data_IF_838658945602
#
_entry.id   IF_838658945602
#
_cell.length_a   1.000
_cell.length_b   1.000
_cell.length_c   1.000
_cell.angle_alpha   90.00
_cell.angle_beta   90.00
_cell.angle_gamma   90.00
#
_symmetry.space_group_name_H-M   'P 1'
#
loop_
_entity.id
_entity.type
_entity.pdbx_description
1 polymer ?
#
# COMPACT_ATOMS: atom_id res chain seq x y z
N UNK A 1 -15.06 -17.33 5.32
CA UNK A 1 -14.86 -16.92 3.73
C UNK A 1 -15.95 -16.10 3.78
N UNK A 2 -15.56 -15.09 2.79
CA UNK A 2 -16.90 -13.91 3.04
C UNK A 2 -17.33 -14.65 1.23
N UNK A 3 -18.95 -14.36 1.18
CA UNK A 3 -19.74 -14.51 0.03
C UNK A 3 -19.10 -13.71 -1.38
N UNK A 4 -19.43 -14.61 -2.30
CA UNK A 4 -19.60 -13.46 -3.56
C UNK A 4 -19.93 -12.29 -3.52
N UNK A 5 -21.54 -12.36 -3.01
CA UNK A 5 -22.26 -11.12 -2.97
C UNK A 5 -21.63 -10.05 -2.21
N UNK A 6 -20.81 -10.31 -0.79
CA UNK A 6 -20.62 -9.34 -0.29
C UNK A 6 -18.90 -8.65 -1.06
N UNK A 7 -17.86 -9.36 -1.78
CA UNK A 7 -17.48 -8.49 -2.65
C UNK A 7 -17.30 -7.06 -2.96
N UNK A 8 -16.81 -6.25 -2.80
CA UNK A 8 -16.72 -4.66 -3.62
C UNK A 8 -16.59 -4.71 -5.05
N UNK A 9 -15.31 -4.89 -5.13
CA UNK A 9 -14.80 -5.93 -6.49
C UNK A 9 -15.06 -6.53 -7.44
N UNK A 10 -16.24 -6.25 -7.83
CA UNK A 10 -17.15 -7.75 -8.62
C UNK A 10 -16.22 -7.99 -9.74
N UNK A 11 -15.90 -7.11 -10.43
CA UNK A 11 -14.69 -7.56 -11.76
C UNK A 11 -13.19 -7.21 -11.47
N UNK A 12 -13.10 -7.40 -10.90
CA UNK A 12 -11.23 -7.63 -10.33
C UNK A 12 -10.69 -8.32 -11.24
N UNK A 13 -11.18 -9.41 -11.58
CA UNK A 13 -10.04 -10.04 -12.57
C UNK A 13 -10.06 -9.56 -14.10
N UNK A 14 -11.37 -8.68 -14.22
CA UNK A 14 -11.61 -8.47 -15.71
C UNK A 14 -12.75 -9.07 -16.64
N UNK A 15 -12.88 -10.54 -15.99
CA UNK A 15 -14.11 -11.49 -16.75
C UNK A 15 -14.98 -10.77 -17.49
N UNK A 16 -16.07 -9.60 -16.75
CA UNK A 16 -16.94 -9.09 -16.95
C UNK A 16 -16.49 -7.68 -18.07
N UNK A 17 -17.60 -7.30 -18.40
CA UNK A 17 -17.53 -6.09 -19.04
C UNK A 17 -17.26 -4.60 -18.60
N UNK A 18 -15.94 -4.08 -18.95
CA UNK A 18 -15.68 -2.54 -18.37
C UNK A 18 -15.96 -1.50 -18.36
N UNK A 19 -16.87 -1.54 -19.61
CA UNK A 19 -17.85 -0.42 -20.21
C UNK A 19 -18.93 0.23 -18.88
N UNK A 20 -19.22 1.60 -19.38
CA UNK A 20 -19.88 2.09 -18.23
C UNK A 20 -21.26 1.66 -18.02
N UNK A 21 -22.12 0.63 -19.16
CA UNK A 21 -22.90 0.04 -19.28
C UNK A 21 -22.30 -1.24 -18.40
N UNK A 22 -21.77 -2.02 -18.51
CA UNK A 22 -21.25 -2.91 -17.90
C UNK A 22 -21.44 -2.96 -16.39
N UNK A 23 -20.59 -1.75 -15.97
CA UNK A 23 -20.28 -1.07 -14.47
C UNK A 23 -22.02 -0.97 -13.84
N UNK A 24 -22.43 0.16 -14.57
CA UNK A 24 -24.10 0.06 -14.12
C UNK A 24 -24.98 -1.34 -13.92
N UNK A 25 -25.24 -2.28 -14.62
CA UNK A 25 -25.67 -3.47 -14.65
C UNK A 25 -24.75 -4.30 -13.21
N UNK A 26 -23.69 -3.99 -12.66
CA UNK A 26 -23.09 -4.21 -11.35
C UNK A 26 -23.39 -3.19 -10.12
N UNK A 27 -24.08 -2.45 -10.52
CA UNK A 27 -25.01 -1.53 -9.35
C UNK A 27 -23.84 -0.67 -8.95
N UNK A 28 -22.70 -0.12 -9.96
CA UNK A 28 -21.90 1.31 -9.78
C UNK A 28 -22.92 2.26 -10.16
N UNK A 29 -22.79 3.78 -10.06
CA UNK A 29 -23.30 4.81 -10.07
C UNK A 29 -25.11 4.64 -9.73
N UNK A 30 -25.42 3.55 -8.88
CA UNK A 30 -26.88 3.73 -8.68
C UNK A 30 -26.79 4.07 -7.75
N UNK A 31 -28.25 5.29 -7.46
CA UNK A 31 -28.54 6.22 -6.38
C UNK A 31 -27.00 7.26 -5.79
N UNK A 32 -26.16 7.68 -6.90
CA UNK A 32 -25.07 8.37 -6.60
C UNK A 32 -25.50 9.85 -6.21
N UNK A 33 -26.79 10.16 -6.89
CA UNK A 33 -27.11 11.86 -6.64
C UNK A 33 -27.93 11.68 -5.51
N UNK A 34 -28.55 10.44 -4.91
CA UNK A 34 -29.65 10.24 -3.23
C UNK A 34 -28.21 10.59 -1.92
N UNK A 35 -27.12 9.97 -2.56
CA UNK A 35 -25.88 9.80 -1.97
C UNK A 35 -25.70 11.45 -1.22
N UNK A 36 -25.72 11.55 -2.41
CA UNK A 36 -24.70 13.21 -2.33
C UNK A 36 -25.81 14.12 -2.08
N UNK A 37 -27.08 13.78 -1.78
CA UNK A 37 -28.60 15.16 -1.92
C UNK A 37 -28.42 14.76 0.09
N UNK A 38 -27.99 13.90 0.38
CA UNK A 38 -28.27 13.05 1.99
C UNK A 38 -26.65 14.14 2.14
N UNK A 39 -25.94 14.76 1.95
CA UNK A 39 -25.22 15.79 2.29
C UNK A 39 -23.67 15.32 2.58
N UNK A 40 -22.62 16.36 3.22
CA UNK A 40 -21.40 15.72 3.25
C UNK A 40 -21.62 15.44 4.42
N UNK A 41 -21.92 15.84 6.24
CA UNK A 41 -21.90 15.65 7.25
C UNK A 41 -22.31 14.33 7.25
N UNK A 42 -23.56 13.22 6.65
CA UNK A 42 -23.61 12.26 6.33
C UNK A 42 -22.79 11.16 5.81
N UNK A 43 -22.03 11.61 4.63
CA UNK A 43 -20.98 10.90 4.11
C UNK A 43 -20.02 10.61 5.43
N UNK A 44 -19.76 11.82 5.97
CA UNK A 44 -18.67 11.53 6.72
C UNK A 44 -18.76 10.53 7.90
N UNK A 45 -19.56 11.35 8.21
CA UNK A 45 -20.41 9.99 9.60
C UNK A 45 -20.62 8.74 9.23
N UNK A 46 -21.19 8.41 8.26
CA UNK A 46 -21.46 6.95 7.80
C UNK A 46 -19.76 6.23 7.31
N UNK A 47 -19.06 6.63 6.56
CA UNK A 47 -17.39 6.56 6.72
C UNK A 47 -16.95 6.43 7.88
N UNK A 48 -17.39 7.43 9.17
CA UNK A 48 -16.65 7.17 10.09
C UNK A 48 -17.11 5.85 10.97
N UNK A 49 -18.49 5.67 10.78
CA UNK A 49 -19.40 4.53 11.70
C UNK A 49 -19.36 2.99 10.81
N UNK A 50 -18.32 3.38 9.69
CA UNK A 50 -18.13 1.49 8.74
C UNK A 50 -16.78 1.46 9.72
N UNK A 51 -16.09 2.05 9.98
CA UNK A 51 -14.89 1.61 10.41
C UNK A 51 -13.71 1.86 9.57
N UNK A 52 -13.57 2.64 7.99
CA UNK A 52 -12.75 2.07 7.54
C UNK A 52 -11.35 2.33 7.90
N UNK A 53 -10.81 1.87 7.62
CA UNK A 53 -9.29 2.59 7.39
C UNK A 53 -8.39 2.45 6.37
N UNK A 54 -7.60 3.18 6.44
CA UNK A 54 -6.69 3.37 5.22
C UNK A 54 -5.95 2.20 4.49
N UNK A 55 -6.54 2.13 3.44
CA UNK A 55 -6.27 0.65 2.41
C UNK A 55 -4.31 0.70 1.70
N UNK A 56 -3.81 2.07 2.12
CA UNK A 56 -2.83 2.47 1.15
C UNK A 56 -1.43 1.74 2.29
N UNK A 57 -1.31 1.59 3.46
CA UNK A 57 -0.25 1.01 4.38
C UNK A 57 -0.80 1.58 5.77
N UNK A 58 -0.60 2.83 6.13
CA UNK A 58 -0.86 3.41 7.78
C UNK A 58 -2.01 3.03 8.43
N UNK A 59 -3.40 2.41 7.56
CA UNK A 59 -4.03 2.47 7.83
C UNK A 59 -5.14 3.19 9.02
N UNK A 60 -4.87 4.96 8.83
CA UNK A 60 -5.33 5.67 9.24
C UNK A 60 -7.02 5.87 8.90
N UNK A 61 -8.11 5.93 10.15
CA UNK A 61 -9.43 5.87 9.85
C UNK A 61 -9.51 6.99 8.59
N UNK A 62 -10.35 6.59 7.87
CA UNK A 62 -10.53 6.99 6.16
C UNK A 62 -11.69 8.34 6.57
N UNK A 63 -12.77 7.85 7.16
CA UNK A 63 -13.75 9.18 7.38
C UNK A 63 -13.13 9.93 8.16
N UNK A 64 -12.52 9.75 9.44
CA UNK A 64 -11.34 10.75 9.91
C UNK A 64 -11.05 11.71 9.14
N UNK A 65 -10.60 11.20 8.55
CA UNK A 65 -9.14 11.70 7.23
C UNK A 65 -10.10 12.94 6.71
N UNK A 66 -10.98 12.53 5.94
CA UNK A 66 -12.03 13.51 5.49
C UNK A 66 -12.83 14.80 6.35
N UNK A 67 -12.74 14.32 7.40
CA UNK A 67 -13.00 15.03 8.50
C UNK A 67 -12.02 16.50 8.46
N UNK A 68 -11.24 16.39 7.93
CA UNK A 68 -10.05 17.62 8.43
C UNK A 68 -10.11 18.06 7.43
N UNK A 69 -10.79 18.29 6.51
CA UNK A 69 -10.64 19.17 5.11
C UNK A 69 -11.72 20.20 5.66
N UNK A 70 -11.45 21.95 5.57
CA UNK A 70 -12.28 22.52 5.85
C UNK A 70 -13.84 22.67 5.84
N UNK A 71 -14.59 22.74 6.27
CA UNK A 71 -15.91 22.98 6.34
C UNK A 71 -16.00 24.15 5.13
N UNK A 72 -15.59 25.28 5.68
CA UNK A 72 -15.69 26.63 5.03
C UNK A 72 -14.61 26.94 4.30
N UNK A 73 -14.48 27.21 2.63
CA UNK A 73 -13.56 27.82 2.14
C UNK A 73 -12.81 28.78 2.23
N UNK A 74 -11.84 29.71 2.18
CA UNK A 74 -11.02 30.79 2.72
C UNK A 74 -10.89 31.34 1.72
N UNK A 75 -11.61 30.68 0.41
CA UNK A 75 -11.34 31.12 -1.33
C UNK A 75 -10.47 30.48 -1.91
N UNK A 76 -9.69 29.08 -1.09
CA UNK A 76 -8.25 28.09 -1.58
C UNK A 76 -9.79 27.29 -2.13
N UNK A 77 -9.78 26.53 -3.47
CA UNK A 77 -10.15 25.23 -4.02
C UNK A 77 -10.05 24.28 -3.10
N UNK A 78 -10.67 22.97 -3.48
CA UNK A 78 -10.57 22.16 -2.30
C UNK A 78 -9.76 20.93 -3.31
N UNK A 79 -8.65 19.83 -2.84
CA UNK A 79 -8.69 18.46 -3.44
C UNK A 79 -8.93 17.93 -3.25
N UNK A 80 -9.06 16.52 -3.77
CA UNK A 80 -8.83 15.14 -3.48
C UNK A 80 -7.68 14.87 -4.52
N UNK A 81 -6.58 13.97 -3.78
CA UNK A 81 -5.72 13.25 -4.77
C UNK A 81 -5.66 12.28 -4.30
N UNK A 82 -6.07 11.15 -5.80
CA UNK A 82 -5.66 9.93 -5.18
C UNK A 82 -4.49 9.32 -6.05
N UNK A 83 -4.20 8.58 -4.68
CA UNK A 83 -2.66 7.93 -4.54
C UNK A 83 -2.80 6.23 -5.65
N UNK A 84 -2.72 6.78 -6.78
CA UNK A 84 -2.10 5.01 -7.57
C UNK A 84 -1.23 4.58 -7.87
N UNK A 85 -0.49 5.44 -7.74
CA UNK A 85 1.46 4.78 -7.69
C UNK A 85 1.72 3.63 -7.50
N UNK A 86 1.29 2.90 -6.23
CA UNK A 86 1.57 1.64 -5.94
C UNK A 86 2.86 0.53 -6.04
N UNK A 87 3.80 1.96 -5.70
CA UNK A 87 5.03 0.88 -6.30
C UNK A 87 5.75 0.00 -5.33
N UNK A 88 5.19 -0.54 -4.00
CA UNK A 88 5.42 -0.90 -3.02
C UNK A 88 5.15 -2.75 -3.61
N UNK A 89 6.56 -3.25 -3.57
CA UNK A 89 6.49 -4.41 -3.91
C UNK A 89 6.31 -5.57 -3.26
N UNK A 90 5.40 -6.53 -4.49
CA UNK A 90 4.10 -7.36 -3.60
C UNK A 90 2.82 -6.82 -3.77
N UNK A 91 2.99 -5.12 -4.51
CA UNK A 91 1.11 -4.65 -3.98
C UNK A 91 0.82 -4.79 -5.68
N UNK A 92 -0.42 -5.14 -5.91
CA UNK A 92 -0.68 -4.83 -7.27
C UNK A 92 -2.06 -4.73 -7.48
N UNK A 93 -3.02 -4.49 -6.56
CA UNK A 93 -4.53 -4.34 -6.25
C UNK A 93 -5.18 -3.13 -6.72
N UNK A 94 -4.16 -1.87 -6.83
CA UNK A 94 -4.78 -0.41 -7.16
C UNK A 94 -4.58 -0.79 -8.97
N UNK A 95 -3.61 -1.38 -9.13
CA UNK A 95 -3.48 -1.81 -10.84
C UNK A 95 -4.98 -2.49 -11.22
N UNK A 96 -5.26 -3.99 -10.51
CA UNK A 96 -6.75 -3.99 -10.95
C UNK A 96 -7.59 -3.58 -10.73
N UNK A 97 -8.17 -2.50 -9.77
CA UNK A 97 -8.88 -1.60 -9.56
C UNK A 97 -9.24 -0.95 -11.43
N UNK A 98 -7.94 -0.16 -11.35
CA UNK A 98 -7.57 0.77 -12.38
C UNK A 98 -8.27 -0.17 -14.12
N UNK A 99 -7.67 -0.88 -14.13
CA UNK A 99 -7.88 -1.88 -15.54
C UNK A 99 -9.04 -2.68 -15.34
N UNK A 100 -9.90 -3.34 -14.45
CA UNK A 100 -10.86 -4.00 -14.56
C UNK A 100 -11.98 -3.07 -14.18
N UNK A 101 -11.98 -2.44 -13.01
CA UNK A 101 -13.26 -1.71 -12.24
C UNK A 101 -12.96 -0.22 -11.64
N UNK A 102 -12.56 0.47 -13.54
CA UNK A 102 -12.19 2.17 -12.87
C UNK A 102 -13.40 2.55 -12.55
N UNK A 103 -14.97 2.23 -12.79
CA UNK A 103 -15.60 3.24 -12.47
C UNK A 103 -16.16 3.66 -11.11
N UNK A 104 -15.51 2.08 -10.23
CA UNK A 104 -15.97 2.09 -9.05
C UNK A 104 -15.26 2.96 -8.70
N UNK A 105 -13.49 3.44 -8.71
CA UNK A 105 -12.70 4.52 -8.42
C UNK A 105 -13.29 5.79 -8.95
N UNK A 106 -13.82 6.01 -10.11
CA UNK A 106 -14.67 7.19 -10.56
C UNK A 106 -15.55 7.65 -9.78
N UNK A 107 -16.48 6.67 -9.63
CA UNK A 107 -17.94 6.86 -9.06
C UNK A 107 -16.83 7.38 -7.36
N UNK A 108 -16.01 6.77 -6.77
CA UNK A 108 -15.66 6.83 -5.22
C UNK A 108 -14.90 7.97 -5.20
N UNK A 109 -14.31 8.66 -6.32
CA UNK A 109 -14.05 10.10 -6.25
C UNK A 109 -14.71 11.65 -6.21
N UNK A 110 -15.98 11.47 -7.03
CA UNK A 110 -16.91 12.22 -6.65
C UNK A 110 -17.66 12.24 -5.40
N UNK A 111 -18.03 10.99 -4.94
CA UNK A 111 -18.36 11.01 -3.88
C UNK A 111 -17.38 11.58 -2.74
N UNK A 112 -16.47 11.04 -2.43
CA UNK A 112 -15.44 11.58 -1.82
C UNK A 112 -15.01 13.38 -1.87
N UNK A 113 -14.83 13.22 -3.09
CA UNK A 113 -14.20 14.61 -3.60
C UNK A 113 -15.94 15.57 -2.77
N UNK A 114 -16.82 15.61 -2.69
CA UNK A 114 -18.01 16.45 -3.05
C UNK A 114 -18.24 16.33 -0.85
N UNK A 115 -17.89 14.84 -0.02
CA UNK A 115 -17.62 14.95 1.35
C UNK A 115 -16.74 15.95 1.91
N UNK A 116 -15.68 16.10 0.93
CA UNK A 116 -14.39 17.06 1.39
C UNK A 116 -14.51 18.44 0.30
N UNK A 117 -16.04 18.58 0.05
CA UNK A 117 -15.68 20.12 -1.06
C UNK A 117 -14.86 20.01 -2.19
N UNK A 118 -14.59 18.98 -2.52
CA UNK A 118 -13.45 18.84 -3.93
C UNK A 118 -14.48 19.26 -4.64
N UNK A 119 -13.89 20.19 -5.92
CA UNK A 119 -14.44 20.02 -7.21
C UNK A 119 -13.63 19.54 -7.71
N UNK A 120 -12.52 19.15 -7.55
CA UNK A 120 -11.51 18.59 -8.79
C UNK A 120 -10.37 17.30 -7.77
N UNK A 121 -10.58 16.15 -8.60
CA UNK A 121 -9.78 14.80 -8.13
C UNK A 121 -8.73 15.07 -9.05
N UNK A 122 -7.63 15.02 -8.35
CA UNK A 122 -6.38 14.03 -9.14
C UNK A 122 -6.29 12.52 -8.85
N UNK A 123 -5.98 12.10 -10.10
CA UNK A 123 -5.56 10.62 -9.97
C UNK A 123 -4.37 9.95 -10.67
N UNK A 124 -2.64 9.85 -9.44
CA UNK A 124 -1.56 10.07 -9.74
C UNK A 124 -1.57 8.77 -9.73
N UNK A 125 -1.55 8.75 -11.19
CA UNK A 125 -1.02 6.96 -11.39
C UNK A 125 0.37 6.26 -11.95
N UNK A 126 1.04 5.45 -11.22
CA UNK A 126 2.24 5.31 -11.57
C UNK A 126 2.50 5.05 -12.87
N UNK A 127 4.07 5.82 -13.26
CA UNK A 127 4.24 5.87 -14.42
C UNK A 127 4.57 5.03 -15.59
N UNK A 128 4.42 3.42 -14.96
CA UNK A 128 4.67 2.13 -15.78
C UNK A 128 3.30 1.49 -15.92
N UNK A 129 2.07 2.14 -15.07
CA UNK A 129 1.06 1.70 -15.31
C UNK A 129 0.42 2.41 -16.58
N UNK A 130 1.07 2.57 -17.62
CA UNK A 130 0.28 3.05 -19.12
C UNK A 130 -1.02 2.31 -19.45
N UNK A 131 -1.47 1.22 -19.67
CA UNK A 131 -2.32 0.56 -19.94
C UNK A 131 -3.38 0.84 -19.02
N UNK A 132 -3.53 0.58 -17.99
CA UNK A 132 -4.28 0.77 -16.47
C UNK A 132 -4.63 2.45 -17.07
N UNK A 133 -3.82 2.96 -17.22
CA UNK A 133 -3.93 4.51 -16.73
C UNK A 133 -5.01 5.18 -18.37
N UNK A 134 -4.56 4.05 -19.65
CA UNK A 134 -5.30 4.33 -20.96
C UNK A 134 -6.86 3.83 -20.74
N UNK A 135 -6.57 2.54 -20.23
CA UNK A 135 -8.24 2.35 -19.54
C UNK A 135 -9.02 3.42 -18.46
N UNK A 136 -8.53 3.60 -17.25
CA UNK A 136 -8.64 4.35 -16.16
C UNK A 136 -9.93 5.80 -17.10
N UNK A 137 -8.43 6.57 -18.23
CA UNK A 137 -8.80 7.94 -18.78
C UNK A 137 -10.35 7.63 -20.17
N UNK A 138 -10.15 6.07 -20.39
CA UNK A 138 -11.56 6.03 -21.44
C UNK A 138 -13.09 5.89 -20.26
N UNK A 139 -12.81 5.36 -19.05
CA UNK A 139 -13.59 5.10 -18.53
C UNK A 139 -14.22 6.37 -18.17
N UNK A 140 -13.00 7.54 -17.48
CA UNK A 140 -13.38 8.85 -16.89
C UNK A 140 -13.98 9.63 -18.18
N UNK A 141 -14.03 9.46 -19.73
CA UNK A 141 -14.25 9.68 -20.77
C UNK A 141 -15.90 9.55 -21.33
N UNK A 142 -16.27 8.18 -21.17
CA UNK A 142 -17.24 7.40 -20.91
C UNK A 142 -18.49 8.07 -19.87
N UNK A 143 -17.62 8.51 -18.52
CA UNK A 143 -18.15 9.05 -17.36
C UNK A 143 -18.89 10.51 -17.81
N UNK A 144 -18.12 11.65 -18.58
CA UNK A 144 -18.12 12.93 -19.05
C UNK A 144 -19.37 13.09 -19.92
N UNK A 145 -19.04 11.82 -21.09
CA UNK A 145 -20.14 11.72 -22.12
C UNK A 145 -21.30 10.93 -21.86
N UNK A 146 -21.55 10.62 -20.57
CA UNK A 146 -22.73 9.81 -19.58
C UNK A 146 -23.23 11.67 -18.86
N UNK A 147 -22.66 12.52 -18.77
CA UNK A 147 -23.30 13.65 -17.87
C UNK A 147 -23.10 13.20 -16.55
N UNK A 148 -22.19 12.26 -15.59
CA UNK A 148 -21.96 11.87 -14.52
C UNK A 148 -20.86 12.60 -14.26
N UNK A 149 -19.96 13.42 -14.67
CA UNK A 149 -18.64 13.97 -14.06
C UNK A 149 -19.16 15.88 -15.04
N UNK A 150 -17.80 16.41 -14.84
CA UNK A 150 -18.60 17.86 -15.13
C UNK A 150 -19.05 18.54 -14.63
N UNK A 151 -19.33 20.26 -15.48
CA UNK A 151 -20.03 21.02 -14.93
C UNK A 151 -21.42 20.35 -15.04
N UNK A 152 -22.53 21.34 -14.12
CA UNK A 152 -24.14 20.76 -14.11
C UNK A 152 -24.13 19.38 -14.67
N UNK A 153 -23.63 18.32 -13.88
CA UNK A 153 -23.54 16.58 -14.11
C UNK A 153 -24.69 16.32 -13.01
N UNK A 154 -25.30 15.44 -13.66
CA UNK A 154 -26.34 14.95 -12.80
C UNK A 154 -26.93 14.66 -11.79
N UNK A 155 -25.44 14.67 -11.08
CA UNK A 155 -25.39 14.03 -9.83
C UNK A 155 -25.43 15.33 -8.80
N UNK A 156 -25.71 16.69 -9.37
CA UNK A 156 -25.43 18.01 -8.86
C UNK A 156 -24.32 18.23 -8.33
N UNK A 157 -23.35 17.71 -8.37
CA UNK A 157 -21.98 18.41 -8.22
C UNK A 157 -21.41 18.40 -8.72
N UNK A 158 -20.69 20.00 -9.95
CA UNK A 158 -19.64 19.80 -10.11
C UNK A 158 -18.01 19.72 -9.92
N UNK A 159 -17.78 18.24 -10.57
CA UNK A 159 -16.14 17.87 -10.52
C UNK A 159 -15.80 17.07 -11.70
N UNK A 160 -14.29 17.66 -11.88
CA UNK A 160 -13.54 17.18 -12.45
C UNK A 160 -12.56 16.43 -11.86
N UNK A 161 -12.43 15.35 -12.95
CA UNK A 161 -10.75 14.45 -13.05
C UNK A 161 -9.89 14.05 -13.60
N UNK A 162 -8.68 14.57 -13.12
CA UNK A 162 -7.56 14.98 -14.17
C UNK A 162 -6.77 13.27 -13.98
N UNK A 163 -6.56 13.02 -14.89
CA UNK A 163 -5.58 11.41 -14.66
C UNK A 163 -4.06 12.14 -14.93
N UNK A 164 -2.85 12.37 -13.93
CA UNK A 164 -1.65 12.43 -13.49
C UNK A 164 -1.15 11.12 -13.70
N UNK A 165 0.35 11.44 -14.11
CA UNK A 165 1.05 9.82 -13.89
C UNK A 165 2.38 10.25 -13.52
N UNK A 166 2.87 9.50 -12.62
CA UNK A 166 4.51 10.07 -12.34
C UNK A 166 5.51 8.95 -13.08
N UNK A 167 6.58 8.42 -12.61
CA UNK A 167 7.62 8.61 -13.82
C UNK A 167 8.88 7.15 -12.96
N UNK A 168 8.41 6.30 -12.24
CA UNK A 168 8.98 5.01 -11.61
C UNK A 168 9.76 5.59 -10.46
N UNK A 169 8.85 5.85 -9.67
CA UNK A 169 9.50 6.50 -8.22
C UNK A 169 8.78 6.38 -7.69
N UNK A 170 9.02 5.32 -6.19
CA UNK A 170 8.29 4.60 -4.81
C UNK A 170 7.97 5.84 -4.45
N UNK A 171 9.10 6.74 -3.93
CA UNK A 171 9.07 7.58 -3.02
C UNK A 171 7.82 8.98 -3.23
N UNK A 172 7.76 9.06 -4.84
CA UNK A 172 6.20 9.57 -5.00
C UNK A 172 4.67 8.85 -4.34
N UNK A 173 4.72 7.56 -4.02
CA UNK A 173 3.32 7.29 -3.61
C UNK A 173 3.57 7.38 -2.12
N UNK A 174 4.61 8.08 -1.34
CA UNK A 174 4.20 8.61 -0.25
C UNK A 174 3.18 10.19 -0.05
N UNK A 175 2.45 10.35 0.40
CA UNK A 175 1.10 11.15 0.61
C UNK A 175 1.93 12.72 -0.20
N UNK A 176 2.93 13.26 0.88
CA UNK A 176 3.37 14.70 0.33
C UNK A 176 4.42 14.46 -0.94
N UNK A 177 5.03 13.82 -1.36
CA UNK A 177 5.79 13.56 -2.20
C UNK A 177 5.01 13.60 -3.17
N UNK A 178 4.01 12.98 -3.46
CA UNK A 178 2.86 12.71 -4.21
C UNK A 178 2.58 14.15 -4.87
N UNK A 179 2.15 15.11 -3.90
CA UNK A 179 1.98 16.73 -4.14
C UNK A 179 2.73 17.54 -4.69
N UNK A 180 4.26 17.27 -4.55
CA UNK A 180 5.13 17.95 -4.68
C UNK A 180 5.59 17.52 -5.91
N UNK A 181 5.69 16.40 -6.32
CA UNK A 181 5.33 15.70 -8.04
C UNK A 181 4.54 16.06 -8.58
N UNK A 182 3.55 16.36 -8.45
CA UNK A 182 2.15 16.23 -8.93
C UNK A 182 2.32 18.28 -9.51
N UNK A 183 2.80 19.16 -8.50
CA UNK A 183 2.83 20.30 -8.80
C UNK A 183 4.28 20.65 -9.62
N UNK A 184 4.93 19.55 -10.19
CA UNK A 184 6.15 19.62 -10.74
C UNK A 184 7.36 20.14 -10.54
N UNK A 185 7.48 19.24 -9.33
CA UNK A 185 8.71 19.71 -8.39
C UNK A 185 8.96 18.14 -8.52
N UNK A 186 10.29 18.35 -7.76
CA UNK A 186 11.20 16.53 -7.71
C UNK A 186 10.04 16.20 -6.28
N UNK A 187 9.51 14.50 -6.51
CA UNK A 187 8.86 14.37 -5.52
C UNK A 187 9.62 14.07 -4.65
N UNK A 188 9.83 15.42 -3.48
CA UNK A 188 11.16 14.91 -2.17
C UNK A 188 9.46 15.14 -0.85
N UNK A 189 9.52 14.51 -0.40
CA UNK A 189 8.56 14.43 0.77
C UNK A 189 8.45 16.05 1.55
N UNK A 190 7.13 16.74 1.93
CA UNK A 190 7.23 18.04 2.95
C UNK A 190 7.13 17.32 4.50
N UNK A 191 7.83 18.47 5.20
CA UNK A 191 7.78 18.14 7.14
C UNK A 191 6.36 18.20 7.07
N UNK A 192 6.01 17.36 7.99
CA UNK A 192 4.32 17.56 8.79
C UNK A 192 4.91 18.32 10.20
N UNK A 193 4.76 19.34 10.77
CA UNK A 193 3.12 19.98 10.08
C UNK A 193 3.96 20.91 8.89
N UNK A 194 3.29 21.63 7.85
CA UNK A 194 2.23 21.87 7.81
C UNK A 194 1.02 20.38 7.52
N UNK A 195 0.08 19.99 7.54
CA UNK A 195 -0.41 18.76 7.05
C UNK A 195 -1.22 19.05 5.53
N UNK A 196 -1.15 18.31 4.69
CA UNK A 196 -2.45 18.64 3.42
C UNK A 196 -3.79 19.06 3.67
N UNK A 197 -4.56 18.33 4.44
CA UNK A 197 -5.74 18.66 5.22
C UNK A 197 -5.61 20.72 4.88
N UNK A 198 -4.90 21.45 5.19
CA UNK A 198 -4.53 22.42 5.95
C UNK A 198 -4.04 23.39 4.45
N UNK A 199 -2.56 22.64 3.77
CA UNK A 199 -1.51 23.18 3.23
C UNK A 199 -0.83 22.15 2.10
N UNK A 200 -2.13 21.42 1.03
CA UNK A 200 -1.48 20.35 0.17
C UNK A 200 -1.52 20.93 -0.69
N UNK A 201 -1.62 20.17 -2.35
CA UNK A 201 -1.38 20.48 -3.88
C UNK A 201 -1.77 22.01 -3.69
N UNK A 202 -1.37 22.63 -4.57
CA UNK A 202 -1.05 24.10 -4.70
C UNK A 202 -0.86 24.99 -3.29
N UNK A 203 -0.43 24.53 -2.60
CA UNK A 203 -0.88 25.32 -0.93
C UNK A 203 -2.51 25.17 -0.28
N UNK A 204 -3.06 24.47 -1.85
CA UNK A 204 -4.66 24.31 -1.16
C UNK A 204 -5.05 23.58 -0.20
N UNK A 205 -6.47 23.29 0.50
CA UNK A 205 -6.54 22.23 1.52
C UNK A 205 -6.51 20.99 0.73
N UNK A 206 -6.12 20.25 0.72
CA UNK A 206 -5.90 18.53 0.05
C UNK A 206 -5.80 17.24 0.82
N UNK A 207 -6.84 16.24 0.79
CA UNK A 207 -6.61 14.37 1.04
C UNK A 207 -6.23 13.94 0.30
N UNK A 208 -5.08 13.20 0.66
CA UNK A 208 -4.64 12.31 -0.57
C UNK A 208 -5.22 10.98 -0.01
N UNK A 209 -5.53 9.81 -0.90
CA UNK A 209 -6.20 8.53 -0.33
C UNK A 209 -6.02 7.48 -0.74
N UNK A 210 -5.61 5.97 -0.83
CA UNK A 210 -5.21 5.32 -2.08
C UNK A 210 -6.43 4.94 -2.87
N UNK A 211 -6.72 3.96 -3.43
CA UNK A 211 -7.54 3.70 -5.13
C UNK A 211 -8.11 2.58 -4.38
N UNK A 212 -8.11 2.56 -3.28
CA UNK A 212 -8.82 1.06 -2.72
C UNK A 212 -9.88 1.78 -1.75
N UNK A 213 -9.10 2.50 -1.03
CA UNK A 213 -9.98 3.31 -0.33
C UNK A 213 -11.06 4.33 -0.65
N UNK A 214 -10.65 4.91 -1.73
CA UNK A 214 -11.66 5.31 -2.55
C UNK A 214 -12.51 4.84 -2.77
N UNK A 215 -12.53 3.53 -3.48
CA UNK A 215 -13.31 2.93 -4.77
C UNK A 215 -14.36 1.86 -3.69
N UNK A 216 -14.25 1.64 -2.61
CA UNK A 216 -14.96 0.80 -1.53
C UNK A 216 -15.56 2.00 -1.20
N UNK A 217 -15.89 3.32 -1.40
CA UNK A 217 -16.55 4.11 -0.49
C UNK A 217 -18.03 4.86 -0.91
N UNK A 218 -18.29 4.26 -2.35
CA UNK A 218 -19.77 4.32 -2.89
C UNK A 218 -20.60 2.82 -2.08
N UNK A 219 -20.06 1.49 -2.39
CA UNK A 219 -20.63 0.45 -1.88
C UNK A 219 -20.59 0.46 -0.22
N UNK A 220 -20.09 1.07 0.44
CA UNK A 220 -20.21 1.07 1.60
C UNK A 220 -21.13 1.51 2.24
N UNK A 221 -21.42 3.34 1.62
CA UNK A 221 -22.76 4.34 1.57
C UNK A 221 -23.80 3.76 0.91
N UNK A 222 -23.76 2.82 -0.36
CA UNK A 222 -24.83 2.19 -0.58
C UNK A 222 -25.65 0.55 0.30
N UNK A 223 -24.74 0.43 0.58
CA UNK A 223 -25.07 -1.16 1.57
C UNK A 223 -25.26 -0.80 3.07
N UNK A 224 -24.96 0.18 3.58
CA UNK A 224 -24.34 1.37 4.68
C UNK A 224 -23.27 0.47 5.79
N UNK A 225 -22.84 1.42 6.73
CA UNK A 225 -22.13 1.40 7.55
C UNK A 225 -21.94 0.23 8.47
N UNK A 226 -23.02 -0.39 9.01
CA UNK A 226 -22.82 -1.84 9.86
C UNK A 226 -22.96 -2.92 8.95
N UNK A 227 -23.13 -2.86 7.55
CA UNK A 227 -22.91 -3.77 6.72
C UNK A 227 -21.20 -4.02 6.55
N UNK A 228 -20.62 -3.07 6.29
CA UNK A 228 -19.39 -2.79 6.22
C UNK A 228 -18.73 -3.47 7.58
N UNK A 229 -19.43 -2.85 8.56
CA UNK A 229 -18.59 -2.93 10.08
C UNK A 229 -18.83 -4.10 10.96
N UNK A 230 -19.66 -5.16 9.83
CA UNK A 230 -20.07 -6.32 10.41
C UNK A 230 -19.05 -7.61 9.95
N UNK A 231 -17.76 -7.33 8.91
CA UNK A 231 -17.28 -7.85 8.48
C UNK A 231 -15.83 -7.38 8.90
N UNK A 232 -15.27 -8.78 9.36
CA UNK A 232 -13.54 -8.69 10.21
C UNK A 232 -13.90 -8.19 12.00
N UNK A 233 -12.61 -8.35 12.83
CA UNK A 233 -12.67 -8.15 14.16
C UNK A 233 -12.43 -6.55 14.55
N UNK A 234 -12.97 -6.15 15.41
CA UNK A 234 -13.55 -4.52 16.20
C UNK A 234 -12.27 -4.16 16.20
N UNK A 235 -12.17 -2.77 15.22
CA UNK A 235 -10.83 -1.78 14.87
C UNK A 235 -10.23 -2.71 13.30
N UNK A 236 -10.61 -3.71 13.14
CA UNK A 236 -10.01 -3.99 11.55
C UNK A 236 -11.57 -4.68 10.38
N UNK A 237 -12.16 -4.14 10.50
CA UNK A 237 -13.39 -3.87 9.87
C UNK A 237 -13.31 -4.02 8.01
N UNK A 238 -14.23 -4.71 7.71
CA UNK A 238 -14.23 -4.96 5.90
C UNK A 238 -13.93 -5.65 5.08
N UNK A 239 -13.55 -5.18 4.23
CA UNK A 239 -13.07 -6.07 3.17
C UNK A 239 -11.57 -5.70 2.65
N UNK A 240 -10.65 -6.69 2.05
CA UNK A 240 -9.45 -5.95 1.41
C UNK A 240 -9.07 -7.25 0.69
N UNK A 241 -8.12 -6.35 -0.49
CA UNK A 241 -7.38 -7.07 -1.45
C UNK A 241 -6.66 -7.43 -0.90
N UNK A 242 -6.23 -8.66 -0.88
CA UNK A 242 -4.74 -9.37 -0.77
C UNK A 242 -3.84 -9.90 -2.43
N UNK A 243 -2.41 -9.86 -1.94
CA UNK A 243 -1.97 -9.67 -3.06
C UNK A 243 -1.20 -11.02 -2.62
N UNK A 244 -1.31 -11.99 -3.11
CA UNK A 244 -0.63 -13.21 -2.49
C UNK A 244 0.42 -13.43 -3.83
N UNK A 245 1.73 -13.09 -3.63
CA UNK A 245 2.91 -13.67 -4.03
C UNK A 245 3.95 -14.57 -3.53
N UNK A 246 4.56 -14.90 -4.13
CA UNK A 246 6.00 -15.67 -4.11
C UNK A 246 5.92 -16.95 -4.12
N UNK A 247 6.26 -18.10 -3.23
CA UNK A 247 6.46 -19.06 -3.28
C UNK A 247 5.38 -19.80 -2.53
N UNK A 248 3.62 -20.08 -3.61
CA UNK A 248 3.20 -20.42 -3.27
C UNK A 248 2.51 -20.92 -4.43
N UNK A 249 1.61 -22.21 -4.33
CA UNK A 249 0.91 -22.94 -5.72
C UNK A 249 0.38 -22.14 -6.64
N UNK A 250 -0.26 -21.20 -6.01
CA UNK A 250 -1.15 -20.13 -7.09
C UNK A 250 -1.23 -18.69 -6.61
N UNK A 251 -0.07 -17.86 -6.93
CA UNK A 251 -0.26 -16.42 -6.76
C UNK A 251 -1.51 -15.78 -7.12
N UNK A 252 -1.98 -14.51 -6.72
CA UNK A 252 -3.36 -14.04 -6.90
C UNK A 252 -3.48 -12.85 -6.63
N UNK A 253 -4.12 -11.96 -6.36
CA UNK A 253 -5.05 -11.38 -5.83
C UNK A 253 -6.14 -11.71 -5.94
N UNK A 254 -6.73 -11.40 -4.47
CA UNK A 254 -7.91 -11.61 -4.20
C UNK A 254 -8.90 -10.91 -3.21
N UNK A 255 -9.83 -10.63 -3.16
CA UNK A 255 -11.13 -9.79 -2.37
C UNK A 255 -11.28 -10.55 -0.81
N UNK A 256 -10.98 -10.57 0.35
CA UNK A 256 -11.32 -11.54 1.24
C UNK A 256 -11.58 -10.34 2.93
N UNK A 257 -12.36 -11.01 3.39
CA UNK A 257 -12.74 -10.68 4.95
C UNK A 257 -11.31 -10.14 5.04
N UNK A 258 -11.07 -9.24 5.80
CA UNK A 258 -10.37 -8.48 6.80
C UNK A 258 -10.55 -9.59 8.09
N UNK A 259 -9.33 -9.82 8.87
CA UNK A 259 -8.96 -10.60 10.17
C UNK A 259 -9.52 -12.03 9.60
N UNK A 260 -9.06 -12.54 8.44
CA UNK A 260 -8.92 -14.20 8.18
C UNK A 260 -7.96 -14.65 8.31
N UNK A 261 -7.29 -15.80 8.72
CA UNK A 261 -6.73 -16.40 9.16
C UNK A 261 -5.72 -17.08 8.02
N UNK A 262 -4.15 -16.43 8.35
CA UNK A 262 -3.31 -16.41 7.16
C UNK A 262 -3.62 -17.92 6.60
N UNK A 263 -3.61 -19.02 7.32
CA UNK A 263 -3.72 -20.56 6.83
C UNK A 263 -4.59 -20.78 6.04
N UNK A 264 -5.76 -20.23 6.01
CA UNK A 264 -7.39 -20.05 5.72
C UNK A 264 -7.06 -19.61 3.98
N UNK A 265 -6.75 -17.94 4.11
CA UNK A 265 -5.88 -17.63 2.90
C UNK A 265 -5.45 -17.91 1.99
N UNK A 266 -4.02 -18.54 2.56
CA UNK A 266 -3.48 -19.30 1.63
C UNK A 266 -3.58 -20.31 0.82
N UNK A 267 -4.28 -21.33 2.14
CA UNK A 267 -4.77 -22.32 1.30
C UNK A 267 -6.11 -22.67 0.50
N UNK A 268 -7.02 -21.68 0.33
CA UNK A 268 -8.50 -21.79 -0.31
C UNK A 268 -7.90 -20.52 -1.29
N UNK A 269 -6.84 -19.77 -1.46
CA UNK A 269 -6.69 -18.76 -2.95
C UNK A 269 -5.55 -18.96 -3.61
N UNK A 270 -4.57 -19.12 -2.55
CA UNK A 270 -3.85 -19.66 -3.14
C UNK A 270 -3.06 -21.06 -3.56
N UNK A 271 -4.13 -22.11 -3.25
CA UNK A 271 -3.36 -23.19 -3.23
C UNK A 271 -2.22 -23.98 -2.82
N UNK A 272 -2.03 -23.19 -1.40
CA UNK A 272 -1.05 -23.46 -0.47
C UNK A 272 0.54 -23.35 -0.66
N UNK A 273 1.18 -23.54 0.42
CA UNK A 273 2.77 -23.42 0.27
C UNK A 273 3.00 -24.32 -1.19
N UNK A 274 3.87 -23.81 -1.99
CA UNK A 274 5.05 -24.48 -2.30
C UNK A 274 5.81 -25.47 -1.71
N UNK A 275 5.35 -26.81 -2.13
CA UNK A 275 5.99 -27.79 -1.03
C UNK A 275 5.89 -28.37 0.12
N UNK A 276 3.89 -27.61 0.51
CA UNK A 276 3.44 -27.88 1.65
C UNK A 276 4.03 -26.93 2.55
N UNK A 277 3.54 -26.88 3.84
CA UNK A 277 2.99 -25.81 4.87
C UNK A 277 4.22 -26.16 5.91
N UNK A 278 4.96 -27.17 5.87
CA UNK A 278 6.48 -27.33 6.68
C UNK A 278 7.58 -26.68 5.64
N UNK A 279 7.38 -26.79 4.26
CA UNK A 279 8.25 -25.89 3.35
C UNK A 279 8.51 -24.23 3.58
N UNK A 280 6.81 -23.97 4.44
CA UNK A 280 6.98 -22.32 4.78
C UNK A 280 8.45 -21.87 5.75
N UNK A 281 9.32 -20.88 4.97
CA UNK A 281 10.71 -20.45 5.90
C UNK A 281 9.76 -19.07 6.61
N UNK A 282 9.59 -17.85 5.79
CA UNK A 282 9.11 -16.70 6.04
C UNK A 282 7.81 -16.28 5.69
N UNK A 283 7.44 -14.91 5.54
CA UNK A 283 6.22 -14.24 5.15
C UNK A 283 6.46 -12.57 5.46
N UNK A 284 6.63 -11.89 4.84
CA UNK A 284 6.08 -10.64 5.13
C UNK A 284 5.00 -10.11 4.64
N UNK A 285 4.04 -9.70 5.58
CA UNK A 285 2.24 -9.78 5.77
C UNK A 285 1.82 -8.92 4.76
N UNK A 286 2.43 -7.46 4.75
CA UNK A 286 2.16 -6.43 4.34
C UNK A 286 2.72 -5.40 3.11
N UNK A 287 3.50 -5.79 1.99
CA UNK A 287 4.20 -5.32 1.11
C UNK A 287 6.02 -5.30 1.58
N UNK A 288 6.58 -4.56 0.93
CA UNK A 288 8.53 -4.59 1.10
C UNK A 288 8.91 -3.95 2.62
N UNK A 289 7.95 -2.77 2.68
CA UNK A 289 7.55 -2.41 3.54
C UNK A 289 7.77 -3.25 5.33
N UNK A 290 7.27 -3.86 5.17
CA UNK A 290 6.57 -4.92 6.55
C UNK A 290 7.96 -5.79 6.94
N UNK A 291 8.03 -5.57 8.54
CA UNK A 291 9.12 -6.78 9.21
C UNK A 291 8.76 -8.03 8.36
N UNK A 292 9.45 -8.87 8.29
CA UNK A 292 9.40 -10.35 7.89
C UNK A 292 9.59 -11.01 9.16
N UNK A 293 8.38 -11.29 9.06
CA UNK A 293 7.94 -12.95 10.07
C UNK A 293 7.89 -14.28 10.21
N UNK A 294 8.77 -15.24 10.52
CA UNK A 294 9.39 -16.58 10.74
C UNK A 294 8.10 -17.33 10.28
N UNK A 295 8.24 -18.82 9.46
CA UNK A 295 7.02 -19.46 9.43
C UNK A 295 5.81 -19.94 10.18
N UNK A 296 7.00 -20.23 11.44
CA UNK A 296 6.39 -21.32 12.51
C UNK A 296 5.47 -19.87 13.41
N UNK A 297 5.61 -18.68 13.41
CA UNK A 297 5.28 -17.63 13.77
C UNK A 297 3.54 -16.92 13.00
N UNK A 298 3.72 -17.39 11.97
CA UNK A 298 2.62 -16.88 10.72
C UNK A 298 1.55 -17.85 10.77
N UNK A 299 1.78 -18.92 10.60
CA UNK A 299 0.84 -20.00 10.80
C UNK A 299 -0.49 -19.41 10.97
N UNK A 300 -0.76 -19.36 12.85
CA UNK A 300 -1.49 -18.91 13.44
C UNK A 300 -2.15 -16.82 13.30
N UNK A 301 -1.38 -16.66 12.36
CA UNK A 301 -1.60 -15.15 11.96
C UNK A 301 -2.66 -14.65 11.66
N UNK A 302 -3.51 -13.57 12.50
CA UNK A 302 -4.62 -13.00 11.71
C UNK A 302 -4.48 -12.12 10.85
N UNK A 303 -4.80 -12.11 9.39
CA UNK A 303 -4.54 -10.96 8.62
C UNK A 303 -5.66 -9.81 8.79
N UNK A 304 -5.00 -8.93 9.58
CA UNK A 304 -5.59 -7.49 9.88
C UNK A 304 -4.13 -6.75 10.28
N UNK A 305 -4.12 -5.19 10.54
CA UNK A 305 -3.90 -4.33 11.45
C UNK A 305 -3.28 -4.85 12.60
N UNK A 306 -4.14 -5.16 13.64
CA UNK A 306 -3.87 -5.44 14.72
C UNK A 306 -3.10 -6.88 14.90
N UNK A 307 -3.52 -8.14 14.38
CA UNK A 307 -2.85 -8.92 14.37
C UNK A 307 -1.47 -9.07 13.66
N UNK A 308 -0.95 -8.31 12.84
CA UNK A 308 0.51 -7.85 12.54
C UNK A 308 1.34 -6.92 13.60
N UNK A 309 0.99 -6.37 14.20
CA UNK A 309 1.03 -5.58 15.14
C UNK A 309 1.70 -6.46 16.09
N UNK A 310 1.01 -7.20 16.49
CA UNK A 310 0.81 -8.61 17.68
C UNK A 310 1.62 -9.44 17.27
N UNK A 311 2.19 -9.11 15.86
CA UNK A 311 3.08 -10.32 15.63
C UNK A 311 4.61 -9.58 15.27
N UNK A 312 4.55 -8.29 15.84
CA UNK A 312 5.99 -7.51 15.48
C UNK A 312 5.85 -7.08 14.31
N UNK A 313 4.89 -7.25 13.55
CA UNK A 313 5.21 -6.72 11.83
C UNK A 313 4.31 -5.41 11.77
N UNK A 314 3.79 -5.16 10.35
CA UNK A 314 2.72 -4.39 10.13
C UNK A 314 1.83 -4.99 8.75
N UNK A 315 0.73 -4.88 8.86
CA UNK A 315 -0.52 -5.15 7.73
C UNK A 315 -0.16 -4.14 6.16
N UNK A 316 0.38 -3.33 6.30
CA UNK A 316 0.93 -2.43 5.40
C UNK A 316 -0.42 -2.41 4.51
N UNK A 317 0.01 -2.77 3.00
CA UNK A 317 -1.04 -2.93 1.49
C UNK A 317 -1.99 -3.91 1.45
N UNK A 318 -1.47 -5.07 2.50
CA UNK A 318 -2.00 -6.56 2.49
C UNK A 318 -1.22 -7.31 1.13
N UNK A 319 -0.29 -6.64 0.74
CA UNK A 319 0.66 -7.41 -0.14
C UNK A 319 1.54 -8.88 0.43
N UNK A 320 0.99 -10.06 0.31
CA UNK A 320 2.01 -11.20 1.04
C UNK A 320 3.04 -11.55 0.20
N UNK A 321 4.09 -11.84 0.97
CA UNK A 321 5.00 -11.87 0.02
C UNK A 321 5.59 -13.52 1.01
N UNK A 322 5.13 -14.85 0.18
CA UNK A 322 5.69 -15.71 0.70
C UNK A 322 7.03 -16.62 0.36
N UNK A 323 7.80 -16.88 1.27
CA UNK A 323 9.30 -17.29 1.38
C UNK A 323 9.02 -18.83 1.67
N UNK A 324 9.47 -20.20 0.93
CA UNK A 324 9.69 -21.47 1.33
C UNK A 324 11.42 -21.65 1.47
N UNK A 325 11.71 -22.57 2.22
CA UNK A 325 12.71 -23.34 2.61
C UNK A 325 13.97 -22.92 1.80
N UNK A 326 13.63 -22.74 0.62
CA UNK A 326 14.60 -22.31 -0.34
C UNK A 326 15.27 -21.55 -0.95
N UNK A 327 14.86 -20.47 -0.05
CA UNK A 327 15.03 -18.72 -0.32
C UNK A 327 16.06 -18.71 0.73
N UNK A 328 17.30 -18.11 0.14
CA UNK A 328 18.17 -17.24 0.82
C UNK A 328 17.50 -16.48 1.22
N UNK A 329 16.84 -16.12 2.60
CA UNK A 329 15.70 -14.63 3.14
C UNK A 329 16.78 -13.61 3.51
N UNK A 330 18.08 -13.75 3.80
CA UNK A 330 18.97 -12.68 3.86
C UNK A 330 19.52 -12.19 2.42
N UNK A 331 19.68 -12.60 1.15
CA UNK A 331 19.54 -12.24 -0.21
C UNK A 331 18.51 -11.06 -0.27
N UNK A 332 17.06 -12.22 -0.10
CA UNK A 332 15.99 -11.52 -0.15
C UNK A 332 15.77 -10.45 0.33
N UNK A 333 16.22 -9.88 1.68
CA UNK A 333 15.97 -9.10 2.58
C UNK A 333 17.22 -7.83 2.32
N UNK A 334 18.49 -8.31 1.77
CA UNK A 334 19.42 -7.35 0.70
C UNK A 334 19.15 -7.08 0.06
N UNK A 335 18.04 -7.47 -1.07
CA UNK A 335 17.60 -7.33 -2.26
C UNK A 335 16.18 -6.25 -2.15
N UNK A 336 15.47 -5.95 -1.28
CA UNK A 336 14.91 -5.12 -0.59
C UNK A 336 15.69 -3.14 0.07
N UNK A 337 16.99 -4.12 0.83
CA UNK A 337 17.32 -3.08 1.20
C UNK A 337 17.96 -2.17 -0.21
N UNK A 338 18.15 -3.18 -1.04
CA UNK A 338 18.55 -2.33 -2.43
C UNK A 338 17.57 -1.67 -2.91
N UNK A 339 16.45 -1.75 -3.01
CA UNK A 339 15.26 -1.54 -3.43
C UNK A 339 15.30 0.10 -2.95
N UNK A 340 14.85 0.05 -1.25
CA UNK A 340 14.61 1.14 -0.56
C UNK A 340 15.95 2.16 -0.92
N UNK A 341 17.32 2.08 -1.16
CA UNK A 341 18.28 2.48 -1.85
C UNK A 341 18.00 3.28 -2.65
N UNK A 342 17.59 2.77 -3.85
CA UNK A 342 17.27 3.23 -5.40
C UNK A 342 15.75 3.95 -5.25
N UNK A 343 14.89 3.77 -4.61
CA UNK A 343 13.60 4.38 -4.02
C UNK A 343 14.14 5.38 -3.12
N UNK A 344 15.19 6.02 -2.70
CA UNK A 344 15.06 7.15 -1.83
C UNK A 344 15.29 8.53 -2.36
N UNK A 345 14.73 9.04 -2.53
CA UNK A 345 14.69 10.70 -3.03
C UNK A 345 15.90 11.55 -2.93
N UNK A 346 16.60 11.21 -1.15
CA UNK A 346 17.96 11.50 -1.04
C UNK A 346 17.64 13.01 -0.11
N UNK A 347 15.97 13.69 0.01
CA UNK A 347 16.19 14.64 1.01
C UNK A 347 17.38 14.38 2.55
N UNK A 348 16.66 13.86 3.54
CA UNK A 348 16.87 13.97 4.41
C UNK A 348 17.65 12.67 4.84
N UNK A 349 18.59 13.01 5.71
CA UNK A 349 20.30 12.86 5.77
C UNK A 349 20.27 11.40 6.36
N UNK A 350 19.49 10.75 7.50
CA UNK A 350 18.92 9.45 7.64
C UNK A 350 18.93 8.36 6.98
N UNK A 351 17.74 8.90 5.67
CA UNK A 351 17.34 8.20 5.15
C UNK A 351 18.01 7.83 4.18
N UNK A 352 18.56 9.04 3.39
CA UNK A 352 19.93 9.13 2.30
C UNK A 352 20.90 8.30 2.36
N UNK A 353 21.82 8.62 3.55
CA UNK A 353 22.83 8.04 4.26
C UNK A 353 22.82 6.34 4.12
N UNK A 354 21.72 6.10 5.41
CA UNK A 354 21.74 5.14 6.35
C UNK A 354 20.80 4.20 5.42
N UNK A 355 20.17 4.27 4.45
CA UNK A 355 19.91 3.13 3.64
C UNK A 355 21.04 2.38 2.50
N UNK A 356 21.81 3.41 2.04
CA UNK A 356 22.97 2.90 1.15
C UNK A 356 23.98 2.50 2.30
N UNK A 357 24.39 2.26 3.39
CA UNK A 357 24.83 2.20 4.19
C UNK A 357 24.40 0.23 4.55
N UNK A 358 23.21 0.48 5.46
CA UNK A 358 22.40 -0.73 5.47
C UNK A 358 22.83 -1.58 4.02
N UNK A 359 22.32 -1.54 3.32
CA UNK A 359 22.43 -2.30 2.34
C UNK A 359 23.78 -3.23 1.69
N UNK A 360 24.65 -2.13 1.86
CA UNK A 360 26.22 -2.67 1.89
C UNK A 360 26.60 -3.18 3.07
N UNK A 361 26.57 -3.28 4.25
CA UNK A 361 26.24 -4.09 5.35
C UNK A 361 25.20 -5.27 4.95
N UNK A 362 24.35 -5.34 4.80
CA UNK A 362 23.21 -6.44 4.05
C UNK A 362 24.05 -7.47 2.66
N UNK A 363 24.83 -6.64 1.96
CA UNK A 363 25.41 -7.39 0.93
C UNK A 363 26.70 -8.26 1.35
N UNK A 364 27.44 -7.16 2.48
CA UNK A 364 28.18 -8.46 2.77
C UNK A 364 27.76 -9.34 4.10
N UNK A 365 26.41 -9.31 4.41
CA UNK A 365 25.97 -10.35 5.62
C UNK A 365 25.70 -11.39 4.59
N UNK A 366 24.80 -11.20 3.43
CA UNK A 366 24.74 -12.04 2.22
C UNK A 366 25.89 -12.97 1.95
N UNK A 367 27.02 -12.47 1.83
CA UNK A 367 28.49 -13.35 1.50
C UNK A 367 29.00 -14.06 2.64
N UNK A 368 28.52 -13.89 4.09
CA UNK A 368 28.89 -13.58 5.35
C UNK A 368 30.50 -13.09 5.66
N UNK A 369 30.99 -12.11 4.87
CA UNK A 369 31.83 -11.07 5.19
C UNK A 369 31.74 -10.12 6.12
N UNK A 370 30.96 -10.41 7.20
CA UNK A 370 31.16 -9.55 7.99
C UNK A 370 31.08 -9.68 9.32
N UNK A 371 31.65 -9.31 10.35
CA UNK A 371 31.63 -9.60 11.92
C UNK A 371 30.34 -9.99 12.67
N UNK A 372 30.32 -10.67 13.87
CA UNK A 372 29.12 -10.62 14.67
C UNK A 372 28.54 -9.71 15.42
N UNK A 373 29.19 -8.75 15.62
CA UNK A 373 29.06 -7.55 16.40
C UNK A 373 28.38 -6.53 15.41
N UNK A 374 28.88 -6.62 13.56
CA UNK A 374 27.79 -6.03 13.17
C UNK A 374 26.75 -6.19 12.48
N UNK A 375 25.97 -7.10 13.34
CA UNK A 375 24.24 -7.36 13.43
C UNK A 375 23.83 -6.95 14.39
N UNK A 376 24.28 -6.49 15.82
CA UNK A 376 24.17 -5.13 16.66
C UNK A 376 24.49 -3.67 15.82
N UNK A 377 25.64 -3.60 15.45
CA UNK A 377 25.49 -2.44 15.22
C UNK A 377 24.51 -2.19 13.89
N UNK A 378 24.33 -3.07 12.98
CA UNK A 378 22.96 -2.70 11.72
C UNK A 378 21.60 -3.04 12.40
N UNK A 379 21.39 -3.06 13.56
CA UNK A 379 19.77 -2.97 14.54
C UNK A 379 20.29 -1.75 15.01
N UNK A 380 21.45 -0.94 15.33
CA UNK A 380 21.23 0.04 15.83
C UNK A 380 21.45 1.12 14.67
N UNK A 381 21.87 1.09 13.72
CA UNK A 381 21.70 1.92 12.79
C UNK A 381 20.26 1.78 11.88
N UNK A 382 19.30 0.67 12.20
CA UNK A 382 18.27 0.88 11.88
C UNK A 382 17.00 1.50 12.29
N UNK A 383 17.62 2.06 13.89
CA UNK A 383 17.06 2.33 14.43
C UNK A 383 17.60 4.12 15.14
N UNK A 384 18.47 4.33 13.96
CA UNK A 384 19.14 5.67 14.33
C UNK A 384 18.02 6.84 12.44
N UNK A 385 17.98 5.48 11.68
CA UNK A 385 17.34 6.05 10.99
C UNK A 385 15.23 6.15 10.71
N UNK A 386 14.99 5.11 11.29
CA UNK A 386 13.63 5.05 12.07
C UNK A 386 13.31 6.46 12.89
N UNK A 387 12.46 6.63 12.93
CA UNK A 387 11.52 7.64 13.46
C UNK A 387 12.74 9.36 13.51
N UNK A 388 13.58 9.34 12.48
CA UNK A 388 14.47 10.69 12.49
C UNK A 388 14.56 10.79 10.94
N UNK A 389 13.59 10.28 10.40
CA UNK A 389 13.54 10.86 8.35
C UNK A 389 11.98 11.71 8.10
N UNK A 390 12.22 12.15 7.29
CA UNK A 390 10.96 12.93 7.27
C UNK A 390 9.98 12.51 6.92
N UNK A 391 9.97 11.39 6.21
CA UNK A 391 8.55 10.12 5.71
C UNK A 391 8.73 8.69 6.37
N UNK A 392 8.16 8.23 6.27
CA UNK A 392 7.92 7.12 6.57
C UNK A 392 8.88 6.24 5.59
N UNK A 393 9.28 6.27 4.54
CA UNK A 393 10.31 5.84 3.84
C UNK A 393 11.91 5.39 4.40
N UNK A 394 12.26 5.78 5.31
CA UNK A 394 12.95 5.85 6.40
C UNK A 394 12.82 4.29 7.62
N UNK A 395 11.31 4.27 7.90
CA UNK A 395 11.07 3.23 8.55
C UNK A 395 10.72 1.78 7.48
N UNK A 396 10.36 2.08 6.87
CA UNK A 396 10.04 1.20 5.34
C UNK A 396 11.33 0.32 5.02
N UNK A 397 12.73 0.98 5.34
CA UNK A 397 13.66 0.78 4.98
C UNK A 397 14.48 -0.05 5.79
N UNK A 398 13.96 0.47 7.38
CA UNK A 398 14.67 0.07 8.31
C UNK A 398 13.98 -1.56 8.79
N UNK A 399 12.71 -1.90 9.24
CA UNK A 399 11.82 -2.76 9.71
C UNK A 399 12.44 -4.02 8.86
N UNK A 400 12.09 -4.29 7.35
CA UNK A 400 12.71 -5.56 7.23
C UNK A 400 14.07 -6.17 7.60
N UNK A 401 14.65 -4.82 7.56
CA UNK A 401 16.15 -5.14 8.17
C UNK A 401 15.87 -5.87 9.76
N UNK A 402 15.55 -5.35 10.49
CA UNK A 402 15.47 -5.14 11.88
C UNK A 402 14.34 -6.54 11.82
N UNK A 403 13.44 -6.99 10.86
CA UNK A 403 12.28 -8.08 11.23
C UNK A 403 13.30 -9.31 10.68
N UNK A 404 14.44 -8.92 9.91
CA UNK A 404 15.71 -10.26 9.56
C UNK A 404 16.12 -10.58 10.84
N UNK A 405 16.63 -9.65 11.25
CA UNK A 405 18.00 -9.83 12.83
C UNK A 405 16.83 -10.37 13.80
N UNK A 406 16.00 -9.61 14.35
CA UNK A 406 14.97 -10.63 15.30
C UNK A 406 14.92 -11.93 14.96
N UNK A 407 14.53 -12.40 13.60
CA UNK A 407 13.73 -14.01 13.15
C UNK A 407 14.59 -14.61 12.51
N UNK A 408 15.96 -14.08 12.14
CA UNK A 408 16.67 -15.28 11.54
C UNK A 408 18.46 -14.48 11.84
N UNK A 409 18.42 -13.91 12.86
CA UNK A 409 20.00 -13.76 13.64
C UNK A 409 20.76 -15.00 13.65
N UNK A 410 20.11 -16.29 13.92
CA UNK A 410 20.88 -17.83 13.87
C UNK A 410 21.46 -17.53 12.63
N UNK A 411 20.67 -17.65 10.90
CA UNK A 411 21.25 -17.52 10.29
C UNK A 411 22.15 -16.81 9.82
N UNK A 412 22.20 -15.75 10.00
CA UNK A 412 22.97 -14.58 9.81
C UNK A 412 24.81 -15.25 10.26
N UNK A 413 24.38 -15.24 11.75
CA UNK A 413 25.28 -15.56 12.42
C UNK A 413 26.26 -17.10 11.90
N UNK A 414 25.66 -18.05 11.16
CA UNK A 414 26.03 -19.04 11.47
C UNK A 414 26.78 -19.06 9.45
N UNK A 415 26.11 -17.86 8.94
CA UNK A 415 26.43 -17.59 7.59
C UNK A 415 28.02 -16.73 7.68
N UNK A 416 28.03 -16.19 8.46
CA UNK A 416 29.45 -15.65 9.24
C UNK A 416 30.62 -16.58 9.72
N UNK A 417 30.15 -17.09 10.61
CA UNK A 417 30.82 -18.41 10.84
C UNK A 417 31.40 -19.48 9.67
N UNK A 418 30.40 -19.97 8.62
CA UNK A 418 31.17 -20.25 7.72
C UNK A 418 31.83 -20.12 6.88
N UNK A 419 31.85 -18.67 6.74
CA UNK A 419 32.87 -17.95 5.31
C UNK A 419 34.32 -17.65 6.52
N UNK A 420 33.98 -17.51 7.78
CA UNK A 420 35.61 -17.19 8.73
C UNK A 420 35.88 -18.24 8.53
N UNK A 421 35.28 -19.59 8.55
CA UNK A 421 35.80 -20.90 8.72
C UNK A 421 36.86 -21.58 7.35
N UNK A 422 36.00 -21.08 6.57
CA UNK A 422 36.44 -21.32 5.12
C UNK A 422 37.88 -20.83 4.46
N UNK A 423 37.94 -19.38 5.17
CA UNK A 423 39.03 -18.38 5.16
C UNK A 423 39.95 -18.92 5.75
N UNK A 424 40.01 -19.43 7.16
CA UNK A 424 40.75 -19.99 7.77
C UNK A 424 41.56 -21.17 7.34
N UNK A 425 40.88 -22.32 6.76
CA UNK A 425 40.89 -23.52 5.90
C UNK A 425 41.91 -23.40 4.95
N UNK A 426 41.49 -22.49 3.69
CA UNK A 426 42.42 -22.49 2.90
C UNK A 426 43.84 -21.94 2.61
N UNK A 427 44.26 -21.18 4.08
CA UNK A 427 45.14 -20.20 4.27
C UNK A 427 45.23 -19.12 4.18
N UNK A 428 45.98 -17.82 4.45
CA UNK A 428 46.19 -16.42 4.33
C UNK A 428 46.63 -16.54 2.71
N UNK A 429 46.17 -16.51 1.19
CA UNK A 429 46.55 -16.38 0.15
C UNK A 429 46.86 -14.73 0.46
N UNK A 430 48.44 -15.08 0.95
CA UNK A 430 49.10 -13.13 1.02
C UNK A 430 49.13 -12.80 -0.77
N UNK A 431 48.18 -12.28 -1.57
CA UNK A 431 48.33 -11.73 -2.87
C UNK A 431 48.44 -10.67 -2.50
N UNK A 432 50.44 -10.98 -2.89
CA UNK A 432 51.46 -10.08 -3.11
C UNK A 432 50.73 -8.98 -4.21
N UNK A 433 50.78 -7.78 -3.86
CA UNK A 433 50.63 -6.63 -4.58
C UNK A 433 51.49 -6.37 -5.64
N UNK A 434 51.07 -6.39 -6.31
CA UNK A 434 52.31 -6.59 -7.91
C UNK A 434 51.73 -4.71 -8.01
#
# INVERSE_FOLDING_TARGET
MLKDQDRIFTNIYGLKDKSLKGAMSRGHWDGTKTIIEKGRDWIINEMKASGLRGRGGAGFPTGLKWSFMPKESDGRPHYLVVNADESEPGTCKDREIMRHDPHTLIEGCLIAGFAMAAHTAYIYVRGEYMREREALQAAIDECYDAGLLGKNNKNGWDFDIYVHHGAGAYICGEETALLESLEGKKGQPRLKPPFPANMGLYGCPTTVNNVESIAVAPTILRRGAGWFSSIGRPNNVGTKLFMISGHVNKPCTVEEAMSIPFRELIDKHAGGIRGGWDNLLAVIPGGASCPVIKGEDMGDAIMDFDGMRDKKSSFGTAAIIVMDKSTDVIKAIARLSAFFKHESCGQCTPCREGTGWMWRVMERMVKGNAQKREIDMLLQVSKQIEGHTICALGDAAAWPVQGLIRNFRPEIEARIDQYTYNAMAHGAVMEAAE
#
